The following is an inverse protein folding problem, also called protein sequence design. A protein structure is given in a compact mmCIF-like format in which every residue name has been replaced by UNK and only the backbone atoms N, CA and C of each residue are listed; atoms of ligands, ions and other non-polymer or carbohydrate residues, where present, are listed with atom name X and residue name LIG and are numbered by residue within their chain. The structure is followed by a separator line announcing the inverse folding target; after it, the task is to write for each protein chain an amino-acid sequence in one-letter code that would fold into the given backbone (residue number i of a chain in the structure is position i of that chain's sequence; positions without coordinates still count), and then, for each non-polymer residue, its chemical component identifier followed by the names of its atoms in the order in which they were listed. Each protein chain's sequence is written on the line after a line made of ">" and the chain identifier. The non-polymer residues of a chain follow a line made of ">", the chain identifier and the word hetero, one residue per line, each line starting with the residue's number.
data_IF_990049501664
#
_entry.id   IF_990049501664
#
_cell.length_a   1.000
_cell.length_b   1.000
_cell.length_c   1.000
_cell.angle_alpha   90.00
_cell.angle_beta   90.00
_cell.angle_gamma   90.00
#
_symmetry.space_group_name_H-M   'P 1'
#
loop_
_entity.id
_entity.type
_entity.pdbx_description
1 polymer ?
#
# COMPACT_ATOMS: atom_id res chain seq x y z
N UNK A 1 -3.87 -6.03 27.91
CA UNK A 1 -3.09 -5.76 26.63
C UNK A 1 -3.46 -6.55 25.58
N UNK A 2 -3.58 -6.19 24.24
CA UNK A 2 -4.15 -7.22 23.81
C UNK A 2 -2.86 -7.85 22.65
N UNK A 3 -2.50 -9.06 22.68
CA UNK A 3 -1.77 -9.54 22.23
C UNK A 3 -2.11 -9.59 20.30
N UNK A 4 -1.67 -8.70 19.85
CA UNK A 4 -1.80 -8.43 18.19
C UNK A 4 -0.85 -9.89 17.98
N UNK A 5 -2.22 -10.53 17.14
CA UNK A 5 -1.25 -11.74 16.17
C UNK A 5 -0.61 -11.45 15.35
N UNK A 6 1.00 -12.58 15.33
CA UNK A 6 1.71 -12.43 14.24
C UNK A 6 1.57 -12.49 12.96
N UNK A 7 1.85 -11.76 11.88
CA UNK A 7 1.59 -12.05 10.46
C UNK A 7 1.23 -13.57 9.86
N UNK A 8 2.49 -14.15 10.63
CA UNK A 8 2.79 -15.45 10.03
C UNK A 8 1.60 -16.31 10.74
N UNK A 9 0.51 -16.10 11.79
CA UNK A 9 -0.37 -16.95 13.04
C UNK A 9 -1.32 -16.50 11.83
N UNK A 10 -1.69 -15.25 11.29
CA UNK A 10 -2.77 -15.11 10.45
C UNK A 10 -2.95 -15.74 9.56
N UNK A 11 -1.87 -15.49 8.51
CA UNK A 11 -1.44 -16.10 7.18
C UNK A 11 -1.73 -18.04 7.69
N UNK A 12 -0.78 -18.78 8.32
CA UNK A 12 -1.42 -20.12 8.95
C UNK A 12 -2.53 -20.54 8.44
N UNK A 13 -3.54 -19.47 9.40
CA UNK A 13 -5.23 -19.47 9.78
C UNK A 13 -6.27 -19.29 8.50
N UNK A 14 -5.94 -18.61 8.00
CA UNK A 14 -6.32 -18.31 6.36
C UNK A 14 -6.38 -19.49 5.27
N UNK A 15 -4.94 -20.42 5.09
CA UNK A 15 -4.57 -20.94 4.40
C UNK A 15 -5.38 -22.32 4.60
N UNK A 16 -5.50 -22.47 6.18
CA UNK A 16 -6.57 -23.74 6.23
C UNK A 16 -7.98 -23.73 5.93
N UNK A 17 -8.23 -22.47 5.53
CA UNK A 17 -9.53 -22.29 5.04
C UNK A 17 -10.08 -22.77 3.92
N UNK A 18 -11.39 -23.47 3.58
CA UNK A 18 -11.33 -23.74 2.12
C UNK A 18 -11.76 -22.02 0.76
N UNK A 19 -11.77 -22.13 -0.42
CA UNK A 19 -11.56 -21.16 -1.33
C UNK A 19 -12.62 -20.44 -1.32
N UNK A 20 -13.82 -21.20 -0.38
CA UNK A 20 -14.78 -20.92 -0.60
C UNK A 20 -15.05 -19.86 0.74
N UNK A 21 -14.24 -20.21 1.67
CA UNK A 21 -14.06 -19.67 3.15
C UNK A 21 -13.46 -18.33 3.11
N UNK A 22 -12.30 -18.51 2.12
CA UNK A 22 -10.73 -17.54 2.29
C UNK A 22 -11.70 -16.07 1.29
N UNK A 23 -13.13 -16.77 0.44
CA UNK A 23 -13.66 -15.03 -0.17
C UNK A 23 -14.27 -14.60 0.49
N UNK A 24 -15.15 -15.18 1.45
CA UNK A 24 -16.46 -14.55 2.62
C UNK A 24 -15.01 -13.72 3.64
N UNK A 25 -14.19 -14.32 3.85
CA UNK A 25 -13.55 -13.86 4.71
C UNK A 25 -13.06 -11.72 3.96
N UNK A 26 -12.20 -12.56 2.89
CA UNK A 26 -12.39 -11.53 2.26
C UNK A 26 -13.13 -10.14 1.59
N UNK A 27 -14.42 -10.47 1.62
CA UNK A 27 -15.24 -9.55 1.33
C UNK A 27 -16.15 -9.31 2.65
N UNK A 28 -15.73 -10.10 4.16
CA UNK A 28 -16.01 -9.40 5.19
C UNK A 28 -15.43 -8.51 5.66
N UNK A 29 -14.04 -8.72 5.24
CA UNK A 29 -12.20 -7.40 5.55
C UNK A 29 -12.61 -5.84 4.79
N UNK A 30 -13.44 -6.46 3.44
CA UNK A 30 -13.20 -5.46 2.90
C UNK A 30 -14.70 -4.79 3.42
N UNK A 31 -15.88 -5.41 3.88
CA UNK A 31 -16.98 -4.59 4.11
C UNK A 31 -16.86 -3.91 5.25
N UNK A 32 -15.82 -4.55 6.54
CA UNK A 32 -15.38 -3.96 7.85
C UNK A 32 -14.85 -2.91 7.41
N UNK A 33 -13.54 -3.13 7.00
CA UNK A 33 -12.47 -1.75 6.26
C UNK A 33 -13.46 -0.95 5.38
N UNK A 34 -14.35 -0.53 4.44
CA UNK A 34 -15.23 -0.01 3.99
C UNK A 34 -15.84 1.00 5.20
N UNK A 35 -16.26 0.12 6.39
CA UNK A 35 -16.98 1.09 7.31
C UNK A 35 -16.45 1.40 8.08
N UNK A 36 -14.79 1.64 8.29
CA UNK A 36 -14.03 2.44 8.85
C UNK A 36 -13.31 3.63 7.93
N UNK A 37 -13.83 4.04 6.97
CA UNK A 37 -13.96 5.41 6.10
C UNK A 37 -12.53 5.98 5.34
N UNK A 38 -12.04 5.41 4.66
CA UNK A 38 -11.09 5.91 4.05
C UNK A 38 -10.45 4.76 2.90
N UNK A 39 -11.35 4.44 2.07
CA UNK A 39 -11.02 3.52 0.75
C UNK A 39 -11.83 3.43 0.08
N UNK A 40 -12.84 4.32 0.27
CA UNK A 40 -14.10 4.31 -0.68
C UNK A 40 -14.31 5.65 -1.97
N UNK A 41 -13.32 7.05 -1.88
CA UNK A 41 -12.81 8.24 -2.51
C UNK A 41 -11.45 8.53 -2.82
N UNK A 42 -10.74 7.43 -2.98
CA UNK A 42 -9.46 8.04 -3.55
C UNK A 42 -9.32 8.25 -5.03
N UNK A 43 -10.08 9.14 -5.29
CA UNK A 43 -10.54 9.48 -6.79
C UNK A 43 -8.68 9.78 -7.88
N UNK A 44 -7.92 10.24 -6.61
CA UNK A 44 -6.59 10.26 -7.48
C UNK A 44 -6.00 8.69 -7.98
N UNK A 45 -6.35 7.50 -7.22
CA UNK A 45 -5.99 6.21 -7.46
C UNK A 45 -7.03 5.26 -8.42
N UNK A 46 -8.36 6.75 -9.53
CA UNK A 46 -9.26 6.07 -10.62
C UNK A 46 -8.71 5.57 -11.06
N UNK A 47 -7.13 6.07 -11.72
CA UNK A 47 -6.22 5.67 -12.86
C UNK A 47 -4.92 5.55 -12.37
N UNK A 48 -4.25 4.43 -12.34
CA UNK A 48 -3.63 3.70 -11.86
C UNK A 48 -2.12 4.65 -12.68
N UNK A 49 -2.43 4.36 -13.82
CA UNK A 49 -0.79 5.66 -14.46
C UNK A 49 -0.68 6.63 -14.21
N UNK A 50 -2.05 7.27 -14.03
CA UNK A 50 -2.03 9.05 -13.49
C UNK A 50 -1.37 9.20 -12.47
N UNK A 51 -1.71 8.14 -11.33
CA UNK A 51 -1.19 8.06 -9.71
C UNK A 51 0.24 7.79 -10.03
N UNK A 52 0.99 6.71 -10.45
CA UNK A 52 2.38 6.38 -10.87
C UNK A 52 2.93 7.79 -11.31
N UNK A 53 2.25 8.55 -12.31
CA UNK A 53 2.57 9.58 -13.10
C UNK A 53 3.31 10.81 -11.87
N UNK A 54 2.31 10.78 -10.75
CA UNK A 54 2.48 12.05 -10.57
C UNK A 54 3.48 11.94 -8.70
N UNK A 55 3.44 10.41 -8.52
CA UNK A 55 4.66 9.77 -7.78
C UNK A 55 5.84 10.12 -8.44
N UNK A 56 6.09 9.89 -9.04
CA UNK A 56 7.42 10.03 -10.33
C UNK A 56 7.84 11.31 -10.40
N UNK A 57 7.00 12.54 -10.82
CA UNK A 57 7.13 13.76 -11.12
C UNK A 57 7.26 14.59 -9.58
N UNK A 58 6.97 14.16 -8.26
CA UNK A 58 6.79 14.58 -7.04
C UNK A 58 8.18 14.51 -6.12
N UNK A 59 8.55 12.76 -6.83
CA UNK A 59 9.57 11.72 -6.40
C UNK A 59 10.87 12.48 -6.84
N UNK A 60 10.99 12.50 -8.27
CA UNK A 60 11.62 13.45 -9.06
C UNK A 60 12.45 15.27 -8.87
N UNK A 61 11.65 15.52 -8.03
CA UNK A 61 11.94 16.91 -7.31
C UNK A 61 12.34 17.27 -5.76
N UNK A 62 13.37 17.88 -5.37
CA UNK A 62 13.90 17.85 -4.46
C UNK A 62 12.81 19.04 -3.39
N UNK A 63 12.87 18.90 -2.18
CA UNK A 63 12.15 20.33 -1.03
C UNK A 63 12.21 21.12 -1.98
N UNK A 64 12.71 22.07 -2.60
CA UNK A 64 12.74 23.10 -2.95
C UNK A 64 12.01 23.21 -4.40
N UNK A 65 11.53 22.66 -4.76
CA UNK A 65 11.06 22.09 -6.69
C UNK A 65 11.80 21.95 -7.59
N UNK A 66 13.19 22.07 -7.15
CA UNK A 66 14.29 21.74 -8.14
C UNK A 66 14.35 20.32 -8.61
N UNK A 67 14.41 20.00 -9.78
CA UNK A 67 14.34 18.77 -10.64
C UNK A 67 15.92 18.09 -9.60
N UNK A 68 15.54 16.42 -9.33
CA UNK A 68 17.17 15.32 -8.46
C UNK A 68 18.02 15.29 -10.17
N UNK A 69 19.13 15.47 -9.97
CA UNK A 69 20.01 14.61 -10.85
C UNK A 69 19.43 13.17 -10.70
N UNK A 70 20.08 12.41 -11.79
CA UNK A 70 19.99 10.40 -11.73
C UNK A 70 20.78 10.56 -10.63
N UNK A 71 21.86 10.90 -10.08
CA UNK A 71 22.95 10.50 -8.87
C UNK A 71 22.13 10.22 -7.84
N UNK A 72 21.40 11.39 -7.82
CA UNK A 72 20.20 12.04 -5.98
C UNK A 72 19.70 11.11 -6.20
N UNK A 73 18.33 10.80 -6.86
CA UNK A 73 17.85 9.71 -7.29
C UNK A 73 17.84 8.48 -6.55
N UNK A 74 19.23 8.01 -7.42
CA UNK A 74 19.65 6.79 -7.16
C UNK A 74 20.28 6.53 -5.91
N UNK A 75 20.78 7.54 -5.54
CA UNK A 75 21.29 7.58 -4.05
C UNK A 75 20.40 7.21 -3.08
N UNK A 76 18.81 8.39 -3.08
CA UNK A 76 18.08 7.70 -2.46
C UNK A 76 17.26 6.54 -2.22
N UNK A 77 17.16 6.32 -3.47
CA UNK A 77 16.85 4.27 -3.56
C UNK A 77 17.16 3.88 -2.93
N UNK A 78 19.05 3.80 -3.02
CA UNK A 78 19.45 2.78 -2.01
C UNK A 78 19.69 3.06 -0.75
N UNK A 79 19.46 4.32 -0.29
CA UNK A 79 18.89 4.48 1.45
C UNK A 79 17.74 3.92 1.76
N UNK A 80 16.91 3.34 0.99
CA UNK A 80 15.68 2.92 1.33
C UNK A 80 16.06 1.23 1.59
N UNK A 81 16.96 0.43 0.87
CA UNK A 81 17.18 -0.63 1.27
C UNK A 81 18.11 -0.98 2.48
N UNK A 82 18.54 0.17 3.24
CA UNK A 82 19.10 -0.64 4.52
C UNK A 82 18.46 0.12 5.81
#
# INVERSE_FOLDING_TARGET
>A
MAIQPLYDDVLQQVERLSVEEQARLIQEVRERLQGFGMWHDRTDMADPELYVQRIREEESRRPDGTLKTPEEFLAEIAAWDE
#
